data_IF_147969352255
#
_entry.id   IF_147969352255
#
_cell.length_a   1.000
_cell.length_b   1.000
_cell.length_c   1.000
_cell.angle_alpha   90.00
_cell.angle_beta   90.00
_cell.angle_gamma   90.00
#
_symmetry.space_group_name_H-M   'P 1'
#
loop_
_entity.id
_entity.type
_entity.pdbx_description
1 polymer ?
#
# COMPACT_ATOMS: atom_id res chain seq x y z
N UNK A 1 -6.00 11.87 20.98
CA UNK A 1 -5.64 12.26 19.75
C UNK A 1 -5.10 10.79 19.34
N UNK A 2 -5.19 9.77 18.09
CA UNK A 2 -5.03 8.76 17.86
C UNK A 2 -3.81 9.18 16.47
N UNK A 3 -3.11 8.04 16.95
CA UNK A 3 -1.56 9.12 16.16
C UNK A 3 -1.82 7.66 14.98
N UNK A 4 -2.26 8.23 13.42
CA UNK A 4 -2.26 7.32 12.78
C UNK A 4 -1.30 6.51 12.10
N UNK A 5 -0.22 7.06 12.36
CA UNK A 5 1.33 7.00 12.13
C UNK A 5 1.49 5.79 12.58
N UNK A 6 1.38 5.31 13.77
CA UNK A 6 1.55 4.11 15.05
C UNK A 6 0.56 2.87 14.97
N UNK A 7 -0.99 3.61 14.20
CA UNK A 7 -1.59 2.36 13.94
C UNK A 7 -1.23 2.12 12.74
N UNK A 8 -0.79 2.40 11.81
CA UNK A 8 -0.06 1.88 10.49
C UNK A 8 1.24 0.71 10.64
N UNK A 9 1.72 1.49 11.70
CA UNK A 9 3.24 0.50 11.92
C UNK A 9 3.13 -0.66 12.67
N UNK A 10 1.97 -0.90 13.28
CA UNK A 10 1.10 -1.59 14.51
C UNK A 10 0.53 -3.05 13.43
N UNK A 11 -0.31 -2.25 12.67
CA UNK A 11 -0.77 -3.02 11.50
C UNK A 11 0.07 -3.72 10.76
N UNK A 12 1.28 -3.22 10.10
CA UNK A 12 2.69 -4.05 9.39
C UNK A 12 3.10 -5.16 10.35
N UNK A 13 3.37 -4.59 11.55
CA UNK A 13 3.91 -5.70 12.37
C UNK A 13 2.98 -6.91 12.23
N UNK A 14 1.74 -6.57 12.84
CA UNK A 14 1.03 -8.04 12.92
C UNK A 14 0.27 -8.64 11.64
N UNK A 15 1.29 -8.26 10.31
CA UNK A 15 0.97 -8.79 8.83
C UNK A 15 1.74 -10.32 9.14
N UNK A 16 1.09 -11.32 8.80
CA UNK A 16 1.18 -12.67 9.15
C UNK A 16 2.29 -13.16 7.33
N UNK A 17 1.68 -12.29 6.32
CA UNK A 17 2.20 -12.59 5.13
C UNK A 17 3.02 -11.53 4.22
N UNK A 18 3.69 -11.82 2.92
CA UNK A 18 4.03 -11.27 2.51
C UNK A 18 5.59 -10.87 2.47
N UNK A 19 6.35 -10.60 1.56
CA UNK A 19 7.97 -10.29 1.57
C UNK A 19 8.33 -8.94 2.31
N UNK A 20 8.95 -9.49 3.49
CA UNK A 20 9.36 -8.49 4.85
C UNK A 20 10.80 -8.09 4.14
N UNK A 21 10.76 -7.02 4.32
CA UNK A 21 12.60 -6.47 4.23
C UNK A 21 12.68 -5.49 4.97
N UNK A 22 13.90 -5.30 5.52
CA UNK A 22 14.20 -4.61 7.06
C UNK A 22 12.97 -3.02 7.05
N UNK A 23 12.94 -2.19 5.79
CA UNK A 23 12.27 -1.18 5.59
C UNK A 23 10.99 -0.99 4.87
N UNK A 24 10.43 -2.35 4.63
CA UNK A 24 9.35 -2.25 4.30
C UNK A 24 8.69 -3.83 4.16
N UNK A 25 7.58 -3.80 3.61
CA UNK A 25 6.75 -5.46 3.75
C UNK A 25 5.65 -4.66 2.53
N UNK A 26 6.56 -6.14 1.34
CA UNK A 26 5.69 -5.86 0.08
C UNK A 26 4.41 -7.16 0.15
N UNK A 27 3.38 -6.66 -0.43
CA UNK A 27 2.35 -7.65 -0.42
C UNK A 27 1.56 -7.50 -1.91
N UNK A 28 1.24 -8.36 -2.35
CA UNK A 28 -0.18 -8.44 -3.65
C UNK A 28 -1.33 -8.22 -3.37
N UNK A 29 -2.05 -7.16 -3.61
CA UNK A 29 -3.60 -6.63 -3.58
C UNK A 29 -4.69 -7.55 -3.21
N UNK A 30 -4.45 -8.93 -3.65
CA UNK A 30 -5.04 -10.01 -3.48
C UNK A 30 -4.98 -10.82 -1.64
N UNK A 31 -3.91 -10.64 -1.52
CA UNK A 31 -3.28 -11.19 0.47
C UNK A 31 -3.61 -9.98 0.86
N UNK A 32 -3.28 -8.58 0.82
CA UNK A 32 -3.41 -7.50 1.56
C UNK A 32 -4.46 -7.98 2.28
N UNK A 33 -6.21 -7.61 1.65
CA UNK A 33 -7.36 -7.83 2.36
C UNK A 33 -7.20 -8.83 3.23
N UNK A 34 -7.42 -10.31 2.70
CA UNK A 34 -6.69 -11.57 3.64
C UNK A 34 -6.19 -10.98 5.20
N UNK A 35 -4.60 -10.23 5.12
CA UNK A 35 -3.74 -10.07 6.05
C UNK A 35 -4.21 -9.21 6.87
N UNK A 36 -4.99 -7.68 6.10
CA UNK A 36 -5.34 -6.68 6.82
C UNK A 36 -6.59 -5.94 5.83
N UNK A 37 -7.31 -6.31 7.03
CA UNK A 37 -9.24 -5.33 6.16
C UNK A 37 -8.94 -3.62 6.62
N UNK A 38 -7.41 -3.27 7.55
CA UNK A 38 -7.35 -2.05 7.49
C UNK A 38 -6.83 -1.42 6.48
N UNK A 39 -5.27 -2.44 6.57
CA UNK A 39 -4.23 -1.85 5.31
C UNK A 39 -5.11 -2.05 4.35
N UNK A 40 -5.62 -2.87 3.53
CA UNK A 40 -6.30 -3.13 2.69
C UNK A 40 -7.65 -1.78 2.42
N UNK A 41 -8.21 -1.42 3.15
CA UNK A 41 -8.84 -0.03 3.40
C UNK A 41 -8.49 1.01 3.08
N UNK A 42 -7.24 1.46 3.57
CA UNK A 42 -6.04 2.68 3.91
C UNK A 42 -5.83 2.47 1.93
N UNK A 43 -5.28 1.72 1.64
CA UNK A 43 -4.83 1.33 -0.05
C UNK A 43 -5.50 1.94 -0.64
N UNK A 44 -7.08 1.15 -0.53
CA UNK A 44 -7.97 1.11 -1.51
C UNK A 44 -8.41 2.88 -1.46
N UNK A 45 -8.94 3.24 -0.51
CA UNK A 45 -8.89 5.12 -0.37
C UNK A 45 -7.74 5.60 -0.45
N UNK A 46 -7.06 5.52 -0.24
CA UNK A 46 -5.86 5.78 -1.23
C UNK A 46 -5.52 6.27 -2.69
N UNK A 47 -5.71 4.88 -3.17
CA UNK A 47 -5.41 4.66 -4.91
C UNK A 47 -6.83 5.36 -5.12
N UNK A 48 -8.08 5.27 -4.48
CA UNK A 48 -9.52 6.12 -5.06
C UNK A 48 -9.22 7.62 -5.33
N UNK A 49 -8.29 8.18 -4.27
CA UNK A 49 -8.09 9.70 -3.84
C UNK A 49 -6.91 9.93 -4.95
N UNK A 50 -6.28 9.41 -5.19
CA UNK A 50 -5.44 9.73 -6.10
C UNK A 50 -5.70 9.26 -7.47
N UNK A 51 -6.97 8.63 -7.87
CA UNK A 51 -7.55 8.07 -8.89
C UNK A 51 -6.70 7.12 -9.95
N UNK A 52 -6.45 6.23 -9.05
CA UNK A 52 -5.59 4.78 -9.67
C UNK A 52 -6.39 4.48 -9.62
N UNK A 53 -6.01 3.80 -11.11
CA UNK A 53 -7.45 2.10 -10.84
C UNK A 53 -7.10 0.98 -10.04
N UNK A 54 -7.90 0.41 -9.87
CA UNK A 54 -7.62 -1.35 -9.31
C UNK A 54 -6.77 -2.08 -10.03
N UNK A 55 -7.00 -1.82 -11.47
CA UNK A 55 -5.55 -2.67 -12.35
C UNK A 55 -5.09 -1.89 -12.77
N UNK A 56 -4.48 -0.80 -12.08
CA UNK A 56 -2.88 0.29 -12.44
C UNK A 56 -2.14 -0.78 -11.00
N UNK A 57 -2.05 -1.68 -10.70
CA UNK A 57 -1.37 -1.83 -9.39
C UNK A 57 -1.45 -2.94 -9.07
N UNK A 58 -0.64 -4.35 -8.55
CA UNK A 58 -0.12 -5.23 -8.28
C UNK A 58 -0.06 -5.72 -6.77
N UNK A 59 1.04 -4.59 -6.54
CA UNK A 59 1.66 -5.24 -4.90
C UNK A 59 1.40 -3.72 -4.67
N UNK A 60 1.44 -3.71 -3.24
CA UNK A 60 1.86 -2.53 -2.31
C UNK A 60 2.76 -2.88 -1.68
N UNK A 61 4.15 -2.08 -1.94
CA UNK A 61 5.07 -1.58 -0.44
C UNK A 61 4.52 -0.54 0.70
N UNK A 62 4.18 -1.48 1.61
CA UNK A 62 4.36 -0.81 3.17
C UNK A 62 5.59 0.21 3.80
N UNK A 63 5.45 1.49 3.99
CA UNK A 63 6.89 1.67 4.73
C UNK A 63 7.02 1.03 6.48
N UNK A 64 7.89 0.74 6.93
CA UNK A 64 7.61 0.03 8.43
C UNK A 64 8.10 1.54 9.30
N UNK A 65 8.81 2.35 8.81
CA UNK A 65 9.32 3.09 9.15
C UNK A 65 8.92 4.66 8.75
N UNK A 66 8.17 4.73 7.76
CA UNK A 66 7.44 5.75 7.50
C UNK A 66 6.46 5.99 7.03
N UNK A 67 5.71 7.00 7.34
CA UNK A 67 4.09 6.62 7.14
C UNK A 67 3.62 6.86 5.65
N UNK A 68 4.32 6.25 4.86
CA UNK A 68 4.31 5.96 3.31
C UNK A 68 3.83 4.60 2.77
N UNK A 69 3.16 4.56 1.55
CA UNK A 69 3.17 3.70 1.18
C UNK A 69 3.72 3.54 -0.49
N UNK A 70 3.71 2.39 -1.45
CA UNK A 70 4.08 3.00 -2.69
C UNK A 70 3.21 1.71 -3.68
N UNK A 71 2.55 2.26 -4.27
CA UNK A 71 2.04 0.89 -5.12
C UNK A 71 2.71 0.65 -6.32
N UNK A 72 2.56 -0.70 -6.81
CA UNK A 72 3.85 -0.78 -7.66
C UNK A 72 2.90 -1.94 -8.70
N UNK A 73 3.02 -1.47 -10.03
CA UNK A 73 2.72 -2.18 -11.36
C UNK A 73 3.36 -2.79 -12.27
N UNK A 74 2.54 -4.28 -12.00
CA UNK A 74 3.68 -5.26 -12.80
C UNK A 74 2.43 -5.90 -13.80
N UNK A 75 2.06 -5.50 -15.08
CA UNK A 75 1.13 -5.61 -15.93
C UNK A 75 0.85 -6.75 -16.15
N UNK A 76 1.88 -7.48 -16.42
CA UNK A 76 2.84 -8.88 -16.94
C UNK A 76 2.94 -9.81 -15.60
N UNK A 77 2.68 -9.60 -13.83
CA UNK A 77 2.70 -10.33 -13.55
C UNK A 77 2.51 -12.14 -13.43
N UNK A 78 1.12 -12.10 -13.80
CA UNK A 78 0.97 -13.54 -13.83
C UNK A 78 1.26 -14.11 -15.24
N UNK A 79 2.03 -13.30 -16.43
CA UNK A 79 2.31 -14.03 -17.32
C UNK A 79 3.96 -14.41 -17.72
N UNK A 80 4.88 -13.61 -16.60
CA UNK A 80 6.11 -13.69 -16.66
C UNK A 80 6.78 -14.35 -15.22
N UNK A 81 7.62 -14.81 -15.28
CA UNK A 81 8.43 -15.05 -13.63
C UNK A 81 8.82 -14.06 -13.04
N UNK A 82 9.42 -13.26 -14.11
CA UNK A 82 10.24 -11.68 -13.65
C UNK A 82 9.50 -10.79 -14.14
N UNK A 83 8.45 -10.19 -14.30
CA UNK A 83 7.44 -9.03 -14.54
C UNK A 83 8.49 -7.77 -14.39
N UNK A 84 8.49 -7.11 -15.56
CA UNK A 84 9.30 -5.60 -15.13
C UNK A 84 7.99 -4.68 -14.60
N UNK A 85 8.64 -4.06 -13.60
CA UNK A 85 8.24 -3.09 -12.71
C UNK A 85 7.39 -1.62 -13.65
N UNK A 86 6.28 -1.80 -13.85
CA UNK A 86 6.14 -0.33 -15.20
C UNK A 86 5.76 0.45 -14.76
N UNK A 87 5.46 0.81 -13.49
CA UNK A 87 5.01 2.14 -12.39
C UNK A 87 5.33 1.75 -11.45
N UNK A 88 6.16 3.01 -10.51
CA UNK A 88 6.28 2.84 -8.98
C UNK A 88 5.16 3.99 -8.76
N UNK A 89 4.30 4.60 -7.63
CA UNK A 89 3.79 5.60 -7.18
C UNK A 89 3.77 6.05 -5.67
N UNK A 90 4.70 6.44 -5.18
CA UNK A 90 4.96 6.51 -4.32
C UNK A 90 4.10 7.59 -3.46
N UNK A 91 3.49 7.01 -2.10
CA UNK A 91 2.80 8.33 -1.58
C UNK A 91 3.08 8.49 -0.29
N UNK A 92 3.09 9.76 0.38
CA UNK A 92 3.40 10.04 1.54
C UNK A 92 1.59 10.20 2.16
N UNK A 93 1.53 9.45 3.26
CA UNK A 93 0.23 9.32 4.01
C UNK A 93 0.10 10.42 4.71
N UNK A 94 0.76 11.11 5.02
CA UNK A 94 0.93 12.74 5.83
C UNK A 94 0.34 13.19 4.65
N UNK A 95 0.77 13.88 3.93
CA UNK A 95 0.01 14.63 2.86
C UNK A 95 -1.00 14.51 2.29
N UNK A 96 -2.17 13.52 2.41
CA UNK A 96 -3.05 13.29 1.96
C UNK A 96 -4.14 13.38 2.53
N UNK A 97 -3.84 13.43 4.50
CA UNK A 97 -5.03 13.71 5.55
C UNK A 97 -5.44 15.64 5.20
N UNK A 98 -4.46 16.43 4.75
CA UNK A 98 -5.04 17.32 4.19
C UNK A 98 -5.45 17.68 3.14
N UNK A 99 -6.29 16.73 2.28
CA UNK A 99 -6.38 16.76 1.40
C UNK A 99 -8.00 16.05 1.23
N UNK A 100 -8.85 16.08 2.84
CA UNK A 100 -9.79 15.51 2.93
C UNK A 100 -10.62 17.00 1.91
N UNK A 101 -11.62 16.83 1.27
CA UNK A 101 -12.40 18.02 1.41
C UNK A 101 -13.07 18.57 2.49
N UNK A 102 -13.35 19.82 2.61
CA UNK A 102 -13.54 20.40 3.54
C UNK A 102 -15.25 20.42 3.23
N UNK A 103 -15.95 19.62 3.85
CA UNK A 103 -17.25 19.70 3.72
C UNK A 103 -18.04 20.00 4.72
#
# INVERSE_FOLDING_TARGET
>A
MENHADKFSEWIKQLSVGKRLPDAVYLHKSALEQASVELHHLCMTVARALKIEDSAWDLVKLFRKEFKIAFLSYPDFYQQSYPALKKSTLVDLAKLSDLSPKN
#
